data_IF_951562624697
#
_entry.id   IF_951562624697
#
_cell.length_a   1.000
_cell.length_b   1.000
_cell.length_c   1.000
_cell.angle_alpha   90.00
_cell.angle_beta   90.00
_cell.angle_gamma   90.00
#
_symmetry.space_group_name_H-M   'P 1'
#
loop_
_entity.id
_entity.type
_entity.pdbx_description
1 polymer ?
#
# COMPACT_ATOMS: atom_id res chain seq x y z
N UNK A 1 -11.33 13.86 -4.62
CA UNK A 1 -11.11 12.32 -5.33
C UNK A 1 -9.42 12.13 -5.28
N UNK A 2 -9.51 10.68 -5.59
CA UNK A 2 -7.76 10.60 -5.74
C UNK A 2 -6.95 11.11 -6.34
N UNK A 3 -6.20 11.56 -6.35
CA UNK A 3 -4.73 12.21 -7.54
C UNK A 3 -4.39 10.94 -7.99
N UNK A 4 -3.85 11.25 -9.36
CA UNK A 4 -3.25 9.92 -9.93
C UNK A 4 -2.20 10.74 -10.07
N UNK A 5 -1.19 10.32 -10.73
CA UNK A 5 0.02 11.14 -11.11
C UNK A 5 1.36 10.07 -12.15
N UNK A 6 1.28 10.46 -13.29
CA UNK A 6 1.68 10.04 -14.31
C UNK A 6 3.64 9.91 -14.34
N UNK A 7 4.39 8.76 -13.79
CA UNK A 7 5.68 9.02 -13.91
C UNK A 7 6.24 8.08 -14.91
N UNK A 8 6.90 8.57 -16.58
CA UNK A 8 7.57 7.72 -17.48
C UNK A 8 8.68 8.21 -18.07
N UNK A 9 9.41 7.22 -18.36
CA UNK A 9 10.82 7.64 -19.46
C UNK A 9 10.86 6.39 -20.72
N UNK A 10 11.70 6.32 -21.40
CA UNK A 10 11.87 5.38 -22.70
C UNK A 10 10.84 4.18 -22.10
N UNK A 11 11.47 3.51 -21.41
CA UNK A 11 10.94 2.30 -21.20
C UNK A 11 9.97 1.84 -20.33
N UNK A 12 9.29 2.47 -19.39
CA UNK A 12 8.42 2.26 -18.64
C UNK A 12 7.13 3.50 -17.98
N UNK A 13 5.67 3.38 -18.02
CA UNK A 13 4.85 3.83 -17.71
C UNK A 13 4.60 3.74 -16.52
N UNK A 14 4.20 4.64 -15.34
CA UNK A 14 3.74 3.84 -13.84
C UNK A 14 3.12 4.84 -13.57
N UNK A 15 1.45 4.48 -13.08
CA UNK A 15 0.68 5.58 -12.83
C UNK A 15 0.51 5.43 -10.89
N UNK A 16 0.41 5.75 -10.14
CA UNK A 16 0.63 6.26 -8.52
C UNK A 16 -0.60 6.93 -8.36
N UNK A 17 -1.54 6.14 -7.23
CA UNK A 17 -2.55 7.23 -6.25
C UNK A 17 -1.87 7.60 -5.19
N UNK A 18 -2.35 9.07 -4.72
CA UNK A 18 -2.28 9.65 -3.66
C UNK A 18 -2.76 9.48 -2.86
N UNK A 19 -4.05 8.30 -3.06
CA UNK A 19 -5.05 7.30 -2.09
C UNK A 19 -4.11 6.24 -1.88
N UNK A 20 -3.74 5.68 -0.82
CA UNK A 20 -2.97 4.55 -0.51
C UNK A 20 -1.38 4.50 -0.43
N UNK A 21 -1.35 6.15 -1.21
CA UNK A 21 0.30 5.77 -1.99
C UNK A 21 0.77 4.55 -2.63
N UNK A 22 -0.19 4.18 -3.73
CA UNK A 22 -0.34 3.06 -3.98
C UNK A 22 0.32 3.14 -5.87
N UNK A 23 1.23 1.79 -6.54
CA UNK A 23 1.32 2.03 -7.82
C UNK A 23 0.00 1.33 -8.25
N UNK A 24 -0.81 2.08 -9.47
CA UNK A 24 -2.07 1.83 -9.47
C UNK A 24 -1.65 0.89 -10.88
N UNK A 25 -0.73 1.23 -11.24
CA UNK A 25 -0.32 0.40 -12.83
C UNK A 25 1.51 0.73 -12.81
N UNK A 26 2.01 -0.32 -13.09
CA UNK A 26 3.30 -0.04 -14.26
C UNK A 26 3.55 -1.05 -15.51
N UNK A 27 3.81 -0.31 -16.76
CA UNK A 27 3.93 -1.01 -17.64
C UNK A 27 4.90 -0.34 -18.59
N UNK A 28 5.72 -1.96 -19.38
CA UNK A 28 6.28 -1.83 -20.01
C UNK A 28 6.14 -1.48 -21.52
N UNK A 29 6.70 -0.47 -21.98
CA UNK A 29 6.56 0.20 -23.46
C UNK A 29 7.55 0.00 -24.07
N UNK A 30 8.94 -1.17 -23.50
CA UNK A 30 9.73 -2.12 -24.48
C UNK A 30 8.95 -3.63 -24.97
N UNK A 31 8.67 -3.81 -23.95
CA UNK A 31 7.23 -5.22 -24.39
C UNK A 31 5.81 -5.05 -24.80
N UNK A 32 5.21 -4.13 -24.85
CA UNK A 32 4.10 -4.07 -24.61
C UNK A 32 3.29 -4.86 -23.54
N UNK A 33 3.88 -4.18 -22.54
CA UNK A 33 3.32 -5.45 -21.55
C UNK A 33 2.96 -5.29 -20.00
N UNK A 34 2.07 -5.06 -19.09
CA UNK A 34 1.91 -5.14 -18.42
C UNK A 34 3.41 -5.36 -17.11
N UNK A 35 3.56 -4.76 -16.32
CA UNK A 35 4.91 -5.47 -15.24
C UNK A 35 4.10 -5.82 -14.01
N UNK A 36 3.43 -5.22 -13.44
CA UNK A 36 2.56 -5.34 -12.57
C UNK A 36 1.21 -6.02 -12.50
N UNK A 37 0.44 -7.31 -11.86
CA UNK A 37 -0.60 -7.37 -12.20
C UNK A 37 -1.74 -6.35 -12.02
N UNK A 38 -2.40 -5.51 -13.23
CA UNK A 38 -3.82 -4.69 -12.77
C UNK A 38 -4.51 -5.12 -12.70
N UNK A 39 -4.67 -4.56 -11.13
CA UNK A 39 -5.67 -4.74 -10.36
C UNK A 39 -6.60 -3.33 -9.81
N UNK A 40 -7.60 -3.65 -9.98
CA UNK A 40 -8.42 -1.60 -9.98
C UNK A 40 -7.93 -1.32 -8.21
N UNK A 41 -7.85 -2.00 -7.13
CA UNK A 41 -7.35 -1.68 -6.07
C UNK A 41 -5.75 -1.37 -6.34
N UNK A 42 -4.81 -1.31 -7.29
CA UNK A 42 -3.76 -1.18 -7.18
C UNK A 42 -2.91 -2.33 -7.27
N UNK A 43 -1.65 -2.47 -7.94
CA UNK A 43 -1.01 -2.95 -8.17
C UNK A 43 0.22 -3.18 -7.18
N UNK A 44 0.55 -2.41 -6.22
CA UNK A 44 1.04 -2.65 -5.51
C UNK A 44 1.08 -1.35 -4.15
N UNK A 45 1.27 -1.79 -3.20
CA UNK A 45 0.91 -0.61 -1.87
C UNK A 45 1.58 -0.50 -0.88
N UNK A 46 1.92 0.56 0.34
CA UNK A 46 2.82 0.52 0.97
C UNK A 46 2.14 0.16 2.45
N UNK A 47 3.01 -0.78 3.33
CA UNK A 47 2.79 -1.40 4.52
C UNK A 47 3.48 -0.88 5.88
N UNK A 48 2.53 0.47 6.34
CA UNK A 48 3.43 0.96 7.10
C UNK A 48 2.10 1.20 8.60
N UNK A 49 2.60 1.03 9.69
CA UNK A 49 3.53 0.92 9.89
C UNK A 49 4.18 -0.44 10.30
N UNK A 50 3.44 -1.79 9.84
CA UNK A 50 3.96 -2.66 9.91
C UNK A 50 3.38 -3.93 8.40
N UNK A 51 3.50 -4.91 7.87
CA UNK A 51 3.33 -5.96 7.13
C UNK A 51 2.85 -6.97 7.92
N UNK A 52 1.78 -7.68 7.47
CA UNK A 52 0.60 -8.51 7.54
C UNK A 52 0.11 -7.92 8.54
N UNK A 53 0.00 -9.13 9.88
CA UNK A 53 -0.65 -9.16 11.26
C UNK A 53 0.64 -9.88 12.36
N UNK A 54 -0.10 -9.12 13.71
CA UNK A 54 0.64 -9.67 15.30
C UNK A 54 -0.57 -10.60 15.28
N UNK A 55 0.44 -12.27 15.63
CA UNK A 55 -0.32 -12.83 16.28
C UNK A 55 -0.81 -12.67 17.28
N UNK A 56 -2.23 -12.92 18.00
CA UNK A 56 -3.06 -12.49 18.93
C UNK A 56 -3.35 -10.77 19.31
N UNK A 57 -3.14 -10.26 17.71
CA UNK A 57 -3.05 -8.58 18.05
C UNK A 57 -2.40 -8.29 19.03
N UNK A 58 -1.38 -8.13 19.78
CA UNK A 58 -0.58 -7.85 20.80
C UNK A 58 0.83 -7.76 21.16
N UNK A 59 1.55 -7.24 21.28
CA UNK A 59 2.59 -7.81 21.51
C UNK A 59 3.31 -6.61 23.09
N UNK A 60 4.99 -7.33 23.29
CA UNK A 60 5.84 -6.66 24.80
C UNK A 60 6.49 -5.36 23.94
N UNK A 61 6.75 -4.75 24.16
CA UNK A 61 8.00 -3.79 23.92
C UNK A 61 8.13 -3.07 25.10
N UNK A 62 9.75 -2.87 25.27
CA UNK A 62 10.21 -2.55 26.50
C UNK A 62 9.18 -2.45 27.87
N UNK A 63 8.86 -3.81 28.21
CA UNK A 63 8.26 -3.95 29.25
C UNK A 63 7.10 -3.63 29.35
N UNK A 64 6.46 -2.92 28.25
CA UNK A 64 4.57 -2.61 28.14
C UNK A 64 4.40 -3.65 26.86
N UNK A 65 3.50 -3.75 27.35
CA UNK A 65 2.23 -4.46 26.55
C UNK A 65 1.39 -3.75 25.70
N UNK A 66 1.73 -4.08 24.11
CA UNK A 66 1.13 -2.83 23.36
C UNK A 66 -0.01 -3.93 22.61
N UNK A 67 -1.51 -2.64 22.38
CA UNK A 67 -2.35 -3.82 22.14
C UNK A 67 -2.63 -2.88 20.73
N UNK A 68 -2.61 -3.84 19.27
CA UNK A 68 -2.76 -3.05 18.09
C UNK A 68 -4.63 -3.04 17.98
N UNK A 69 -4.74 -1.99 17.43
CA UNK A 69 -6.59 -1.60 17.31
C UNK A 69 -6.79 -2.26 16.32
N UNK A 70 -8.13 -2.02 16.46
CA UNK A 70 -8.85 -2.93 15.37
C UNK A 70 -8.91 -2.48 13.77
N UNK A 71 -8.82 -3.10 12.81
CA UNK A 71 -8.79 -2.61 11.50
C UNK A 71 -10.07 -3.22 10.87
N UNK A 72 -10.86 -2.38 10.09
CA UNK A 72 -11.65 -2.72 9.14
C UNK A 72 -11.45 -3.41 8.33
N UNK A 73 -10.41 -3.46 7.81
CA UNK A 73 -9.75 -4.86 6.71
C UNK A 73 -9.22 -5.93 6.84
N UNK A 74 -9.75 -6.30 7.93
CA UNK A 74 -9.75 -8.01 8.94
C UNK A 74 -10.29 -7.97 9.91
N UNK A 75 -11.60 -8.74 10.38
CA UNK A 75 -12.27 -8.84 11.46
C UNK A 75 -11.90 -9.19 12.76
N UNK A 76 -10.28 -9.51 12.96
CA UNK A 76 -9.60 -10.16 13.74
C UNK A 76 -8.48 -9.40 14.12
N UNK A 77 -7.68 -8.93 13.17
CA UNK A 77 -6.30 -8.53 13.38
C UNK A 77 -6.35 -6.88 12.86
N UNK A 78 -4.92 -6.41 13.59
CA UNK A 78 -4.64 -5.27 12.98
C UNK A 78 -3.63 -5.69 11.48
N UNK A 79 -4.00 -5.34 10.41
CA UNK A 79 -3.57 -5.72 8.89
C UNK A 79 -2.46 -4.75 8.31
N UNK A 80 -1.46 -4.51 8.26
CA UNK A 80 -0.46 -4.44 7.23
C UNK A 80 -0.74 -2.73 7.36
N UNK A 81 -0.88 -1.96 8.55
CA UNK A 81 -1.23 -0.81 9.21
C UNK A 81 -1.83 -0.09 8.71
N UNK A 82 -2.02 1.46 8.31
CA UNK A 82 -3.16 2.09 7.84
C UNK A 82 -2.31 2.87 6.63
N UNK A 83 -0.79 2.95 6.15
CA UNK A 83 -0.52 3.57 5.37
C UNK A 83 -1.11 3.37 4.44
N UNK A 84 -1.11 2.31 4.06
CA UNK A 84 -2.42 2.37 2.53
C UNK A 84 -3.34 2.29 2.25
N UNK A 85 -3.98 2.71 3.09
CA UNK A 85 -5.67 3.50 3.24
C UNK A 85 -5.46 4.86 3.81
N UNK A 86 -4.67 5.80 3.69
CA UNK A 86 -4.55 6.76 3.91
C UNK A 86 -4.19 7.84 2.68
N UNK A 87 -4.66 9.18 2.55
CA UNK A 87 -4.10 9.75 2.09
C UNK A 87 -2.90 10.64 1.67
N UNK A 88 -1.88 10.67 0.77
CA UNK A 88 -0.39 10.92 1.18
C UNK A 88 -0.43 12.01 0.49
N UNK A 89 0.58 12.86 0.66
CA UNK A 89 0.64 14.74 0.35
C UNK A 89 2.33 13.82 -0.61
N UNK A 90 2.29 14.96 -2.30
CA UNK A 90 3.30 15.13 -2.88
C UNK A 90 4.17 16.20 -1.93
N UNK A 91 5.26 15.94 -2.68
CA UNK A 91 6.84 17.06 -2.01
C UNK A 91 7.03 17.69 -3.13
#
# INVERSE_FOLDING_TARGET
>A
MAEEWILENAHLRMCVSSLGGKVQSLFSRQYQAPVLYENPAGGMFPMLPLANRVAGNRFIFHGQEIILPRHHADEYFFLHGDGWLQRWDII
#
